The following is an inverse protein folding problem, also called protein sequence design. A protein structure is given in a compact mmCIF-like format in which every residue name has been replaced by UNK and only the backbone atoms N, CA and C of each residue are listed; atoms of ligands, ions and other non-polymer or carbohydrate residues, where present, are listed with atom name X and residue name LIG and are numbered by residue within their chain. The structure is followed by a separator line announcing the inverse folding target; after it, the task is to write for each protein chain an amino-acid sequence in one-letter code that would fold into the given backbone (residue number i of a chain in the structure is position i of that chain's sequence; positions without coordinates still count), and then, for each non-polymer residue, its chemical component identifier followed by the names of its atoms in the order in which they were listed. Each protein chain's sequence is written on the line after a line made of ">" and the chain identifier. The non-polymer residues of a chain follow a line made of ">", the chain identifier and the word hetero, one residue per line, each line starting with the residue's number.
data_IF_189780747521
#
_entry.id   IF_189780747521
#
_cell.length_a   1.000
_cell.length_b   1.000
_cell.length_c   1.000
_cell.angle_alpha   90.00
_cell.angle_beta   90.00
_cell.angle_gamma   90.00
#
_symmetry.space_group_name_H-M   'P 1'
#
loop_
_entity.id
_entity.type
_entity.pdbx_description
1 polymer ?
#
# COMPACT_ATOMS: atom_id res chain seq x y z
N UNK A 1 -35.07 -11.49 -33.65
CA UNK A 1 -35.17 -12.79 -33.20
C UNK A 1 -34.64 -13.01 -31.92
N UNK A 2 -36.08 -13.21 -30.90
CA UNK A 2 -35.60 -13.18 -29.59
C UNK A 2 -34.80 -14.09 -28.79
N UNK A 3 -33.71 -14.73 -28.30
CA UNK A 3 -33.42 -15.30 -27.48
C UNK A 3 -34.02 -15.60 -26.74
N UNK A 4 -35.24 -16.56 -26.47
CA UNK A 4 -35.73 -17.52 -25.34
C UNK A 4 -34.77 -17.85 -24.33
N UNK A 5 -33.95 -17.49 -23.52
CA UNK A 5 -32.92 -17.97 -22.69
C UNK A 5 -34.22 -19.42 -22.08
N UNK A 6 -33.38 -20.74 -22.05
CA UNK A 6 -33.86 -21.83 -21.41
C UNK A 6 -34.57 -21.16 -20.13
N UNK A 7 -35.53 -22.22 -19.77
CA UNK A 7 -36.30 -22.05 -18.57
C UNK A 7 -35.74 -22.40 -17.46
N UNK A 8 -34.42 -21.69 -17.13
CA UNK A 8 -33.37 -22.01 -16.26
C UNK A 8 -34.36 -21.99 -14.79
N UNK A 9 -34.21 -23.18 -14.43
CA UNK A 9 -35.26 -22.94 -12.95
C UNK A 9 -34.25 -22.46 -11.73
N UNK A 10 -35.07 -21.31 -11.43
CA UNK A 10 -33.98 -20.70 -10.30
C UNK A 10 -34.12 -21.03 -8.32
N UNK A 11 -34.87 -22.32 -8.41
CA UNK A 11 -34.59 -23.40 -6.68
C UNK A 11 -32.95 -23.71 -7.45
N UNK A 12 -33.20 -24.63 -8.80
CA UNK A 12 -31.74 -24.92 -8.67
C UNK A 12 -30.17 -24.03 -9.07
N UNK A 13 -30.48 -22.77 -9.89
CA UNK A 13 -29.58 -21.85 -9.52
C UNK A 13 -29.31 -21.48 -8.03
N UNK A 14 -30.40 -21.19 -7.09
CA UNK A 14 -30.35 -21.41 -5.75
C UNK A 14 -29.21 -22.14 -4.90
N UNK A 15 -29.62 -23.23 -5.39
CA UNK A 15 -28.92 -24.68 -4.88
C UNK A 15 -27.55 -24.44 -4.89
N UNK A 16 -27.15 -24.05 -6.66
CA UNK A 16 -26.07 -23.79 -7.16
C UNK A 16 -25.16 -22.76 -6.40
N UNK A 17 -25.75 -21.38 -5.77
CA UNK A 17 -25.27 -20.38 -4.90
C UNK A 17 -24.72 -20.98 -3.27
N UNK A 18 -25.92 -21.85 -2.80
CA UNK A 18 -25.64 -22.20 -1.46
C UNK A 18 -24.58 -23.16 -1.20
N UNK A 19 -24.30 -24.24 -2.50
CA UNK A 19 -23.17 -25.00 -2.39
C UNK A 19 -21.76 -24.46 -2.61
N UNK A 20 -21.82 -23.55 -3.20
CA UNK A 20 -20.67 -22.66 -3.52
C UNK A 20 -20.09 -21.70 -1.94
N UNK A 21 -21.25 -21.07 -1.37
CA UNK A 21 -21.29 -20.69 -0.07
C UNK A 21 -21.12 -21.75 0.70
N UNK A 22 -21.31 -22.62 1.04
CA UNK A 22 -20.97 -23.69 1.60
C UNK A 22 -18.92 -23.80 1.37
N UNK A 23 -18.75 -24.42 0.14
CA UNK A 23 -17.78 -24.29 -0.34
C UNK A 23 -16.73 -23.07 -0.08
N UNK A 24 -17.26 -22.07 0.08
CA UNK A 24 -15.95 -21.45 0.46
C UNK A 24 -16.26 -21.20 2.18
N UNK A 25 -16.74 -21.17 2.49
CA UNK A 25 -16.82 -21.36 4.45
C UNK A 25 -15.87 -22.34 4.65
N UNK A 26 -16.16 -23.58 3.81
CA UNK A 26 -15.48 -24.38 4.02
C UNK A 26 -13.95 -24.46 4.07
N UNK A 27 -13.29 -23.51 2.65
CA UNK A 27 -12.02 -23.30 2.80
C UNK A 27 -11.17 -22.15 3.24
N UNK A 28 -12.56 -21.41 3.83
CA UNK A 28 -12.10 -20.41 4.92
C UNK A 28 -11.83 -20.91 6.15
N UNK A 29 -12.40 -22.15 6.82
CA UNK A 29 -11.97 -23.27 8.06
C UNK A 29 -10.43 -23.89 7.83
N UNK A 30 -10.35 -24.14 6.38
CA UNK A 30 -9.17 -25.25 6.52
C UNK A 30 -7.97 -24.14 5.91
N UNK A 31 -8.46 -23.02 5.49
CA UNK A 31 -7.13 -21.81 6.15
C UNK A 31 -6.71 -21.79 6.92
N UNK A 32 -8.13 -21.66 7.97
CA UNK A 32 -7.62 -21.29 9.75
C UNK A 32 -6.73 -22.35 10.24
N UNK A 33 -7.20 -23.69 9.82
CA UNK A 33 -6.45 -24.93 10.46
C UNK A 33 -4.81 -25.01 9.70
N UNK A 34 -4.33 -24.00 8.53
CA UNK A 34 -3.27 -24.05 8.04
C UNK A 34 -2.17 -23.07 8.98
N UNK A 35 -3.31 -22.04 8.87
CA UNK A 35 -2.68 -20.55 10.07
C UNK A 35 -2.41 -20.69 11.59
N UNK A 36 -2.98 -21.98 11.96
CA UNK A 36 -2.83 -22.26 13.02
C UNK A 36 -1.17 -23.20 13.14
N UNK A 37 -1.25 -24.39 12.71
CA UNK A 37 -0.32 -24.99 12.30
C UNK A 37 1.17 -24.08 11.78
N UNK A 38 0.86 -23.04 11.11
CA UNK A 38 1.77 -21.73 10.75
C UNK A 38 2.53 -21.69 11.87
N UNK A 39 1.37 -20.89 12.99
CA UNK A 39 1.55 -20.09 14.51
C UNK A 39 2.17 -21.31 15.30
N UNK A 40 2.33 -22.40 15.01
CA UNK A 40 2.23 -23.20 16.20
C UNK A 40 4.15 -23.71 15.63
N UNK A 41 4.48 -23.42 14.10
CA UNK A 41 6.06 -23.96 14.18
C UNK A 41 6.72 -22.49 13.96
N UNK A 42 6.00 -21.23 13.73
CA UNK A 42 6.91 -19.79 14.05
C UNK A 42 6.96 -19.51 15.76
N UNK A 43 6.03 -20.15 16.59
CA UNK A 43 6.28 -19.67 18.27
C UNK A 43 7.83 -20.38 18.46
N UNK A 44 8.51 -21.27 17.75
CA UNK A 44 9.47 -21.77 17.86
C UNK A 44 10.83 -21.04 17.15
N UNK A 45 10.75 -19.90 16.84
CA UNK A 45 11.26 -19.21 15.89
C UNK A 45 11.33 -18.04 16.36
N UNK A 46 12.17 -16.81 16.68
CA UNK A 46 12.02 -15.50 16.79
C UNK A 46 11.33 -14.71 16.41
N UNK A 47 10.15 -13.75 16.66
CA UNK A 47 9.10 -13.29 15.97
C UNK A 47 9.50 -11.91 15.14
N UNK A 48 9.25 -12.30 14.13
CA UNK A 48 8.77 -11.20 13.00
C UNK A 48 7.78 -10.67 13.28
N UNK A 49 7.83 -9.14 12.22
CA UNK A 49 6.08 -8.88 11.91
C UNK A 49 5.42 -10.14 11.19
N UNK A 50 4.36 -10.41 11.52
CA UNK A 50 3.52 -11.71 10.52
C UNK A 50 2.60 -10.83 9.19
N UNK A 51 3.00 -9.26 9.40
CA UNK A 51 2.71 -8.71 8.41
C UNK A 51 3.78 -8.55 7.50
N UNK A 52 3.18 -9.30 5.71
CA UNK A 52 4.12 -9.04 5.00
C UNK A 52 4.28 -8.34 3.72
N UNK A 53 4.16 -6.90 3.42
CA UNK A 53 3.84 -5.91 2.09
C UNK A 53 4.18 -6.65 1.02
N UNK A 54 5.26 -7.52 0.87
CA UNK A 54 5.87 -7.91 -0.26
C UNK A 54 4.56 -9.33 -1.14
N UNK A 55 4.73 -9.59 -0.23
CA UNK A 55 3.57 -11.27 -0.09
C UNK A 55 2.26 -10.58 -0.69
N UNK A 56 2.06 -9.65 0.36
CA UNK A 56 0.54 -9.15 -0.21
C UNK A 56 0.58 -8.27 -1.40
N UNK A 57 1.20 -8.02 -1.56
CA UNK A 57 1.57 -6.71 -3.38
C UNK A 57 1.29 -8.41 -4.60
N UNK A 58 2.22 -9.37 -4.17
CA UNK A 58 2.61 -10.23 -5.01
C UNK A 58 1.14 -11.03 -5.34
N UNK A 59 0.38 -11.43 -4.42
CA UNK A 59 -1.07 -11.81 -3.87
C UNK A 59 -2.19 -11.14 -5.00
N UNK A 60 -2.19 -9.97 -4.47
CA UNK A 60 -2.94 -8.82 -5.34
C UNK A 60 -2.72 -8.30 -6.09
N UNK A 61 -0.84 -8.61 -7.07
CA UNK A 61 -1.43 -8.52 -8.52
C UNK A 61 -1.27 -10.24 -8.93
N UNK A 62 -1.14 -11.01 -8.47
CA UNK A 62 -2.00 -12.06 -8.56
C UNK A 62 -3.43 -12.44 -9.30
N UNK A 63 -4.14 -11.36 -8.17
CA UNK A 63 -5.67 -11.57 -7.96
C UNK A 63 -5.80 -10.60 -9.59
N UNK A 64 -5.22 -9.48 -9.53
CA UNK A 64 -5.82 -8.48 -10.67
C UNK A 64 -5.09 -9.17 -11.88
N UNK A 65 -4.20 -9.53 -12.09
CA UNK A 65 -4.07 -9.98 -13.48
C UNK A 65 -4.77 -11.61 -14.06
N UNK A 66 -5.29 -12.40 -12.53
CA UNK A 66 -6.62 -13.46 -13.25
C UNK A 66 -7.57 -13.08 -13.38
N UNK A 67 -8.34 -12.00 -13.02
CA UNK A 67 -9.61 -11.20 -12.84
C UNK A 67 -10.34 -11.27 -13.56
N UNK A 68 -11.95 -11.51 -13.49
CA UNK A 68 -12.41 -11.68 -15.12
C UNK A 68 -14.01 -12.11 -14.29
N UNK A 69 -15.21 -11.56 -15.33
CA UNK A 69 -16.47 -12.07 -15.09
C UNK A 69 -16.95 -11.01 -14.58
N UNK A 70 -18.41 -11.32 -13.87
CA UNK A 70 -19.48 -9.53 -13.61
C UNK A 70 -18.47 -9.43 -12.19
N UNK A 71 -18.17 -9.73 -11.68
CA UNK A 71 -17.72 -9.96 -10.12
C UNK A 71 -16.91 -8.54 -10.04
N UNK A 72 -17.28 -6.74 -9.45
CA UNK A 72 -16.40 -6.11 -9.50
C UNK A 72 -14.62 -6.48 -8.92
N UNK A 73 -13.76 -6.00 -9.31
CA UNK A 73 -12.25 -6.18 -9.01
C UNK A 73 -12.40 -5.63 -7.48
N UNK A 74 -12.61 -4.67 -7.04
CA UNK A 74 -12.64 -4.23 -5.84
C UNK A 74 -13.87 -4.82 -4.48
N UNK A 75 -15.00 -5.85 -5.15
CA UNK A 75 -14.96 -6.48 -4.32
C UNK A 75 -14.19 -7.98 -3.76
N UNK A 76 -13.79 -8.29 -4.89
CA UNK A 76 -12.86 -9.68 -5.22
C UNK A 76 -11.70 -9.24 -3.96
N UNK A 77 -11.30 -8.00 -4.40
CA UNK A 77 -9.85 -6.91 -3.20
C UNK A 77 -10.00 -7.43 -2.18
N UNK A 78 -11.43 -6.45 -1.85
CA UNK A 78 -11.53 -6.28 -0.30
C UNK A 78 -11.63 -7.57 0.46
N UNK A 79 -12.10 -8.15 -0.17
CA UNK A 79 -12.35 -9.94 0.12
C UNK A 79 -11.32 -10.33 0.69
N UNK A 80 -10.28 -10.52 -0.02
CA UNK A 80 -8.96 -11.03 -0.04
C UNK A 80 -8.46 -10.23 0.82
N UNK A 81 -8.01 -8.84 0.75
CA UNK A 81 -7.65 -7.75 2.00
C UNK A 81 -8.10 -8.31 3.55
N UNK A 82 -9.52 -8.47 3.53
CA UNK A 82 -10.11 -8.90 5.24
C UNK A 82 -9.52 -10.05 5.22
N UNK A 83 -9.61 -11.32 4.54
CA UNK A 83 -9.45 -12.67 4.73
C UNK A 83 -7.53 -12.44 5.57
N UNK A 84 -6.97 -11.61 4.35
CA UNK A 84 -5.60 -11.80 4.98
C UNK A 84 -5.44 -11.18 5.92
N UNK A 85 -6.05 -9.77 5.98
CA UNK A 85 -5.53 -8.92 7.22
C UNK A 85 -6.09 -10.10 8.76
N UNK A 86 -7.43 -10.40 8.75
CA UNK A 86 -7.85 -10.79 9.77
C UNK A 86 -7.09 -11.98 10.10
N UNK A 87 -6.40 -13.01 9.40
CA UNK A 87 -5.33 -14.35 9.75
C UNK A 87 -4.10 -13.76 9.80
N UNK A 88 -3.49 -12.76 9.67
CA UNK A 88 -2.31 -11.74 10.13
C UNK A 88 -2.53 -11.55 11.43
N UNK A 89 -3.59 -10.78 11.77
CA UNK A 89 -4.00 -10.32 13.36
C UNK A 89 -4.51 -11.82 14.08
N UNK A 90 -4.52 -12.91 13.77
CA UNK A 90 -5.08 -13.93 14.41
C UNK A 90 -3.80 -14.78 14.75
N UNK A 91 -2.30 -14.77 14.31
CA UNK A 91 -1.30 -14.78 14.21
C UNK A 91 -0.47 -13.89 15.45
N UNK A 92 -0.52 -13.01 14.91
CA UNK A 92 0.23 -11.68 15.96
C UNK A 92 -0.86 -10.36 16.13
N UNK A 93 -1.90 -10.35 17.42
CA UNK A 93 -2.18 -9.23 17.45
C UNK A 93 -1.83 -8.04 17.00
N UNK A 94 -2.26 -6.76 16.31
CA UNK A 94 -1.78 -5.70 16.21
C UNK A 94 -2.65 -4.91 16.15
N UNK A 95 -1.96 -3.46 15.91
CA UNK A 95 -3.09 -1.92 15.68
C UNK A 95 -2.42 -1.54 14.47
N UNK A 96 -3.91 -0.45 14.27
CA UNK A 96 -3.28 0.34 13.20
C UNK A 96 -3.47 1.87 13.63
N UNK A 97 -2.39 2.98 13.33
CA UNK A 97 -2.44 3.74 14.31
C UNK A 97 -2.56 4.74 13.04
N UNK A 98 -3.65 5.81 12.89
CA UNK A 98 -3.73 6.73 11.98
C UNK A 98 -4.07 8.02 12.17
N UNK A 99 -3.55 8.82 11.17
CA UNK A 99 -3.03 10.33 11.39
C UNK A 99 -4.25 10.63 10.50
N UNK A 100 -5.16 11.52 11.48
CA UNK A 100 -6.57 12.06 10.98
C UNK A 100 -6.17 13.81 10.64
N UNK A 101 -5.22 13.97 10.45
CA UNK A 101 -5.23 15.59 10.31
C UNK A 101 -5.93 16.36 9.25
N UNK A 102 -5.74 15.10 8.16
CA UNK A 102 -6.66 15.82 7.29
C UNK A 102 -7.77 15.43 6.99
N UNK A 103 -8.76 14.36 7.88
CA UNK A 103 -9.82 13.97 7.84
C UNK A 103 -10.10 12.68 8.71
N UNK A 104 -10.77 11.86 9.22
CA UNK A 104 -10.96 10.46 9.74
C UNK A 104 -11.35 10.22 8.78
N UNK A 105 -12.62 10.18 7.85
CA UNK A 105 -13.71 9.24 7.19
C UNK A 105 -12.01 8.66 5.90
N UNK A 106 -11.55 9.60 5.64
CA UNK A 106 -10.49 8.60 3.92
C UNK A 106 -9.49 8.05 4.80
N UNK A 107 -8.96 8.32 5.73
CA UNK A 107 -8.61 7.11 6.35
C UNK A 107 -8.77 6.02 6.92
N UNK A 108 -10.16 6.03 7.74
CA UNK A 108 -11.10 4.76 8.19
C UNK A 108 -11.25 4.13 6.68
N UNK A 109 -11.78 4.49 5.69
CA UNK A 109 -12.09 3.94 4.47
C UNK A 109 -10.75 3.02 3.80
N UNK A 110 -9.43 3.85 3.80
CA UNK A 110 -8.08 3.08 3.36
C UNK A 110 -8.24 1.75 4.70
N UNK A 111 -8.16 2.36 5.96
CA UNK A 111 -8.10 1.12 6.88
C UNK A 111 -8.97 -0.05 6.71
N UNK A 112 -9.89 0.28 6.53
CA UNK A 112 -11.32 -0.70 6.43
C UNK A 112 -11.11 -1.79 5.24
N UNK A 113 -10.65 -0.91 4.20
CA UNK A 113 -10.86 -1.62 3.51
C UNK A 113 -9.63 -2.56 3.37
N UNK A 114 -8.71 -2.09 3.66
CA UNK A 114 -7.09 -3.22 3.96
C UNK A 114 -7.12 -3.82 4.96
N UNK A 115 -7.50 -3.16 5.76
CA UNK A 115 -7.23 -4.20 7.34
C UNK A 115 -8.50 -4.89 8.08
N UNK A 116 -9.69 -4.62 7.34
CA UNK A 116 -11.38 -5.03 7.72
C UNK A 116 -11.25 -4.39 9.09
N UNK A 117 -12.73 -4.78 10.05
CA UNK A 117 -13.02 -4.74 11.13
C UNK A 117 -11.83 -5.35 12.54
N UNK A 118 -11.37 -6.72 11.54
CA UNK A 118 -10.75 -7.14 13.30
C UNK A 118 -9.92 -6.57 13.78
N UNK A 119 -9.28 -5.94 13.05
CA UNK A 119 -7.82 -4.89 13.68
C UNK A 119 -8.47 -4.03 13.77
N UNK A 120 -7.79 -3.58 15.30
CA UNK A 120 -7.84 -2.19 15.95
C UNK A 120 -7.94 -0.75 15.39
N UNK A 121 -8.55 0.45 14.77
CA UNK A 121 -8.24 1.44 14.37
C UNK A 121 -8.07 2.33 15.55
N UNK A 122 -7.16 3.33 15.59
CA UNK A 122 -6.62 3.96 16.36
C UNK A 122 -6.03 5.65 16.11
N UNK A 123 -7.27 6.43 15.92
CA UNK A 123 -6.73 7.78 15.75
C UNK A 123 -5.96 8.63 15.96
N UNK A 124 -4.77 9.19 15.60
CA UNK A 124 -3.87 10.16 16.10
C UNK A 124 -4.37 11.51 15.53
N UNK A 125 -3.75 12.58 16.20
CA UNK A 125 -3.85 14.16 15.61
C UNK A 125 -2.68 14.38 14.58
N UNK A 126 -1.74 13.59 14.55
CA UNK A 126 -0.73 14.00 13.45
C UNK A 126 0.44 12.74 12.98
N UNK A 127 1.09 12.42 11.97
CA UNK A 127 2.16 11.45 11.49
C UNK A 127 2.92 10.72 12.50
N UNK A 128 2.94 12.27 13.14
CA UNK A 128 4.59 12.55 14.53
C UNK A 128 3.67 11.89 15.77
N UNK A 129 2.89 11.62 16.11
CA UNK A 129 1.84 10.48 16.81
C UNK A 129 2.11 9.34 16.55
N UNK A 130 1.37 9.34 15.66
CA UNK A 130 1.62 7.34 14.78
C UNK A 130 2.92 7.03 14.71
N UNK A 131 4.03 7.66 14.43
CA UNK A 131 5.08 7.36 14.38
C UNK A 131 5.65 7.09 16.24
N UNK A 132 4.90 8.06 16.63
CA UNK A 132 5.69 7.41 18.02
C UNK A 132 4.73 6.77 18.36
N UNK A 133 3.47 6.08 18.28
CA UNK A 133 3.39 5.14 18.71
C UNK A 133 3.53 3.77 18.42
N UNK A 134 3.47 3.43 16.88
CA UNK A 134 4.65 2.52 16.10
C UNK A 134 5.84 1.99 16.84
N UNK A 135 6.69 3.09 17.49
CA UNK A 135 8.24 3.25 17.57
C UNK A 135 7.78 2.78 19.23
N UNK A 136 6.83 2.87 20.43
CA UNK A 136 7.10 2.60 21.28
C UNK A 136 6.03 0.72 21.55
N UNK A 137 5.41 0.53 20.24
CA UNK A 137 4.43 -0.54 20.30
C UNK A 137 5.47 -1.85 19.83
N UNK A 138 4.86 -3.14 20.21
CA UNK A 138 5.52 -4.54 19.63
C UNK A 138 5.36 -4.70 18.35
N UNK A 139 4.68 -4.31 17.55
CA UNK A 139 4.47 -4.95 16.46
C UNK A 139 3.33 -3.99 15.80
N UNK A 140 2.94 -2.87 16.10
CA UNK A 140 1.42 -1.93 15.03
C UNK A 140 1.81 -1.57 14.44
N UNK A 141 1.17 -1.23 12.91
CA UNK A 141 1.15 -0.35 11.92
C UNK A 141 0.96 1.10 11.93
N UNK A 142 1.44 2.30 11.84
CA UNK A 142 1.01 3.59 11.10
C UNK A 142 0.45 3.66 9.89
N UNK A 143 -0.41 4.36 9.55
CA UNK A 143 -0.81 4.98 8.27
C UNK A 143 -1.40 6.43 8.41
N UNK A 144 -0.46 7.22 7.29
CA UNK A 144 -1.03 8.53 7.10
C UNK A 144 -0.24 8.97 5.41
N UNK A 145 -1.44 10.04 4.98
CA UNK A 145 -0.68 10.82 3.71
C UNK A 145 0.25 10.83 3.33
N UNK A 146 0.94 10.57 2.50
CA UNK A 146 2.34 11.36 2.23
C UNK A 146 2.49 12.71 2.08
N UNK A 147 1.30 13.53 1.23
CA UNK A 147 1.11 14.66 1.18
C UNK A 147 -0.21 15.17 2.39
N UNK A 148 0.88 15.73 3.63
CA UNK A 148 0.27 16.19 4.72
C UNK A 148 0.56 18.20 4.72
N UNK A 149 0.61 18.33 3.70
CA UNK A 149 0.72 19.81 3.93
C UNK A 149 2.23 20.13 4.26
N UNK A 150 2.09 21.46 3.86
CA UNK A 150 3.76 22.26 4.78
C UNK A 150 3.55 22.43 6.41
N UNK A 151 2.43 22.34 6.63
CA UNK A 151 2.35 22.92 7.82
C UNK A 151 2.78 21.88 9.29
N UNK A 152 3.15 20.63 8.15
CA UNK A 152 3.00 19.46 9.10
C UNK A 152 4.38 18.85 9.44
N UNK A 153 5.28 20.03 8.54
CA UNK A 153 6.69 19.26 8.90
C UNK A 153 7.23 18.47 8.50
N UNK A 154 8.81 18.22 8.02
CA UNK A 154 9.45 17.25 7.92
C UNK A 154 9.16 16.11 8.71
N UNK A 155 8.05 15.47 8.61
CA UNK A 155 7.59 14.18 9.50
C UNK A 155 8.53 13.02 9.48
N UNK A 156 9.24 13.15 8.19
CA UNK A 156 9.89 11.43 7.71
C UNK A 156 11.09 11.75 8.15
N UNK A 157 12.01 12.95 8.48
CA UNK A 157 12.73 13.04 9.66
C UNK A 157 13.11 11.82 10.89
N UNK A 158 11.10 11.25 11.29
CA UNK A 158 11.13 11.01 12.35
C UNK A 158 11.27 9.23 11.80
N UNK A 159 11.68 9.19 10.78
CA UNK A 159 11.48 8.11 10.28
C UNK A 159 13.02 7.55 10.07
N UNK A 160 14.16 8.32 10.29
CA UNK A 160 15.75 8.23 10.12
C UNK A 160 16.26 7.39 11.04
N UNK A 161 17.11 6.60 10.63
CA UNK A 161 17.96 6.26 11.85
C UNK A 161 17.60 4.74 11.77
N UNK A 162 18.26 3.44 12.59
CA UNK A 162 18.21 2.18 12.06
C UNK A 162 17.16 1.25 12.90
N UNK A 163 16.59 1.95 14.23
CA UNK A 163 15.24 1.66 15.46
C UNK A 163 14.46 2.36 14.64
N UNK A 164 14.11 3.33 14.27
CA UNK A 164 13.11 4.01 13.89
C UNK A 164 12.06 3.22 12.74
N UNK A 165 11.16 3.81 12.55
CA UNK A 165 9.66 3.03 11.96
C UNK A 165 10.11 3.64 10.60
N UNK A 166 10.20 2.10 9.80
CA UNK A 166 9.96 2.56 8.56
C UNK A 166 8.49 2.41 7.37
N UNK A 167 8.72 3.14 6.45
CA UNK A 167 7.56 2.28 5.30
C UNK A 167 7.91 1.47 4.65
N UNK A 168 6.73 0.96 4.80
CA UNK A 168 7.01 -1.01 4.48
C UNK A 168 5.67 -1.08 3.21
N UNK A 169 5.23 -0.12 2.83
CA UNK A 169 3.70 -0.48 1.35
C UNK A 169 3.08 1.00 1.27
N UNK A 170 2.73 1.30 0.49
CA UNK A 170 2.16 2.40 -0.23
C UNK A 170 0.65 1.73 -0.66
N UNK A 171 -0.81 2.15 0.01
CA UNK A 171 -1.69 1.92 -0.19
C UNK A 171 -3.01 2.82 -1.26
N UNK A 172 -4.04 2.60 -2.01
CA UNK A 172 -3.65 1.65 -1.87
C UNK A 172 -2.74 0.92 -3.70
N UNK A 173 -2.95 -0.88 -3.44
CA UNK A 173 -2.32 -1.35 -4.40
C UNK A 173 -2.16 -1.02 -5.47
N UNK A 174 -3.26 -1.57 -5.90
CA UNK A 174 -4.08 -1.51 -7.24
C UNK A 174 -4.63 -0.07 -7.10
N UNK A 175 -4.12 0.33 -7.85
CA UNK A 175 -4.70 1.98 -8.51
C UNK A 175 -5.39 2.35 -10.05
N UNK A 176 -6.70 2.48 -9.72
CA UNK A 176 -8.13 2.54 -10.34
C UNK A 176 -8.36 3.87 -10.70
N UNK A 177 -9.28 4.65 -11.27
CA UNK A 177 -10.17 6.00 -10.47
C UNK A 177 -11.08 5.76 -10.30
N UNK A 178 -11.84 4.81 -9.87
CA UNK A 178 -12.61 4.20 -8.70
C UNK A 178 -12.86 3.54 -8.09
N UNK A 179 -11.80 3.85 -7.84
CA UNK A 179 -10.99 3.46 -6.17
C UNK A 179 -12.08 3.29 -5.10
N UNK A 180 -12.39 2.43 -4.08
CA UNK A 180 -13.29 3.01 -2.79
C UNK A 180 -12.25 3.82 -1.96
N UNK A 181 -11.35 3.37 -1.69
CA UNK A 181 -10.67 3.48 -0.96
C UNK A 181 -9.35 4.43 -1.57
N UNK A 182 -9.28 5.37 -2.10
CA UNK A 182 -8.46 5.90 -3.33
C UNK A 182 -7.34 6.53 -2.75
N UNK A 183 -7.44 7.60 -1.61
CA UNK A 183 -6.61 8.03 -0.66
C UNK A 183 -5.67 7.62 -0.41
N UNK A 184 -4.30 8.22 -1.06
CA UNK A 184 -2.60 7.43 -0.93
C UNK A 184 -1.89 7.52 0.26
N UNK A 185 -1.91 6.59 1.29
CA UNK A 185 -1.56 6.17 2.55
C UNK A 185 -0.11 5.73 2.19
N UNK A 186 0.72 5.96 3.19
CA UNK A 186 1.99 5.07 3.80
C UNK A 186 1.64 4.03 4.46
N UNK A 187 2.18 3.00 5.07
CA UNK A 187 2.29 1.96 5.99
C UNK A 187 3.35 1.73 6.93
N UNK A 188 3.72 2.39 7.93
CA UNK A 188 4.95 1.98 8.89
C UNK A 188 4.32 1.06 9.46
N UNK A 189 6.17 0.64 9.85
CA UNK A 189 5.82 -0.73 11.11
C UNK A 189 7.71 -0.29 11.55
N UNK A 190 7.89 -1.22 12.60
CA UNK A 190 9.38 -0.87 13.26
C UNK A 190 10.59 -1.88 12.34
N UNK A 191 11.12 -1.75 11.80
CA UNK A 191 12.18 -2.54 10.76
C UNK A 191 12.17 -4.19 11.05
N UNK A 192 12.00 -4.32 10.05
CA UNK A 192 11.40 -6.06 9.86
C UNK A 192 12.78 -6.57 9.22
N UNK A 193 13.54 -7.15 9.71
CA UNK A 193 14.66 -7.64 9.29
C UNK A 193 14.96 -8.56 7.65
N UNK A 194 13.98 -8.78 7.41
CA UNK A 194 13.69 -9.48 6.02
C UNK A 194 12.21 -9.23 5.30
N UNK A 195 12.35 -9.36 4.19
CA UNK A 195 11.64 -9.38 2.85
C UNK A 195 10.98 -7.76 2.87
N UNK A 196 12.09 -7.09 3.04
CA UNK A 196 11.60 -5.61 2.60
C UNK A 196 11.09 -5.32 0.37
N UNK A 197 10.43 -5.10 0.16
CA UNK A 197 10.21 -4.73 -1.91
C UNK A 197 10.58 -3.63 -1.62
N UNK A 198 11.96 -3.52 -2.56
CA UNK A 198 12.70 -2.27 -2.71
C UNK A 198 12.35 -2.23 -4.42
N UNK A 199 10.93 -2.16 -5.16
CA UNK A 199 10.83 -1.53 -5.67
C UNK A 199 10.89 -0.09 -6.45
N UNK A 200 10.40 0.63 -5.02
CA UNK A 200 10.10 2.05 -4.10
C UNK A 200 10.55 2.22 -3.71
N UNK A 201 11.50 3.08 -3.29
CA UNK A 201 12.88 3.58 -2.31
C UNK A 201 12.30 5.18 -1.85
N UNK A 202 12.05 5.26 -0.85
CA UNK A 202 11.93 6.76 0.14
C UNK A 202 12.87 7.15 1.07
N UNK A 203 13.47 8.31 0.52
CA UNK A 203 14.41 8.73 1.26
C UNK A 203 14.13 9.97 1.84
N UNK A 204 15.17 10.58 3.12
CA UNK A 204 14.58 11.80 3.37
C UNK A 204 15.95 12.43 3.07
N UNK A 205 16.08 13.50 2.53
CA UNK A 205 17.02 14.56 1.63
C UNK A 205 17.53 15.74 2.56
N UNK A 206 18.05 15.92 3.27
CA UNK A 206 18.72 17.00 4.01
C UNK A 206 19.50 18.20 2.80
N UNK A 207 19.30 19.24 2.38
CA UNK A 207 19.76 19.99 1.31
C UNK A 207 20.20 21.82 2.21
N UNK A 208 21.06 22.34 1.89
CA UNK A 208 21.74 23.47 2.48
C UNK A 208 20.65 24.35 1.19
N UNK A 209 20.62 24.33 0.28
CA UNK A 209 20.11 25.22 -0.89
C UNK A 209 19.43 24.87 -1.67
N UNK A 210 18.28 25.61 -1.75
CA UNK A 210 17.35 24.83 -2.83
C UNK A 210 17.49 25.51 -4.54
N UNK A 211 17.87 25.34 -5.93
CA UNK A 211 18.07 25.77 -6.66
C UNK A 211 17.24 25.34 -7.92
N UNK A 212 17.19 25.84 -9.04
CA UNK A 212 15.93 25.62 -9.63
C UNK A 212 16.60 24.29 -10.48
N UNK A 213 17.81 24.23 -11.06
CA UNK A 213 18.41 22.85 -11.12
C UNK A 213 18.30 21.86 -10.42
N UNK A 214 17.57 21.68 -9.46
CA UNK A 214 17.68 20.49 -8.52
C UNK A 214 16.03 20.00 -8.73
N UNK A 215 15.21 20.03 -9.13
CA UNK A 215 13.89 19.05 -9.44
C UNK A 215 14.33 18.63 -10.49
N UNK A 216 15.09 19.05 -11.62
CA UNK A 216 15.73 18.75 -13.32
C UNK A 216 16.09 17.41 -13.10
N UNK A 217 17.36 18.12 -12.03
CA UNK A 217 18.40 16.53 -11.36
C UNK A 217 17.31 15.28 -10.74
N UNK A 218 16.93 15.58 -10.05
CA UNK A 218 15.83 14.41 -9.38
C UNK A 218 15.51 13.97 -10.66
N UNK A 219 14.35 14.08 -11.56
CA UNK A 219 14.07 13.74 -12.00
C UNK A 219 14.30 12.98 -13.55
N UNK A 220 15.93 13.82 -13.60
CA UNK A 220 16.60 12.64 -14.09
C UNK A 220 17.04 11.36 -13.80
N UNK A 221 16.97 11.68 -12.48
CA UNK A 221 17.52 9.83 -12.08
C UNK A 221 15.78 9.06 -12.36
N UNK A 222 14.61 9.18 -12.30
CA UNK A 222 13.51 8.50 -11.84
C UNK A 222 13.03 8.78 -11.00
N UNK A 223 13.62 9.95 -9.67
CA UNK A 223 13.25 10.02 -8.93
C UNK A 223 11.81 11.21 -8.47
N UNK A 224 11.76 11.37 -7.42
CA UNK A 224 10.35 12.04 -7.28
C UNK A 224 10.12 13.26 -5.87
N UNK A 225 9.97 14.20 -5.78
CA UNK A 225 9.52 15.31 -4.85
C UNK A 225 8.38 14.88 -4.06
N UNK A 226 8.36 13.94 -3.43
CA UNK A 226 6.77 13.85 -2.44
C UNK A 226 6.15 15.08 -1.40
N UNK A 227 7.55 15.34 -1.25
CA UNK A 227 7.24 16.52 -0.01
C UNK A 227 8.53 17.49 0.28
N UNK A 228 8.31 18.33 1.11
CA UNK A 228 9.37 19.74 1.52
C UNK A 228 8.80 20.04 2.61
N UNK A 229 10.31 20.46 3.20
CA UNK A 229 9.65 21.23 4.75
C UNK A 229 11.29 22.60 5.24
N UNK A 230 10.80 23.40 5.05
CA UNK A 230 11.56 24.23 5.63
C UNK A 230 12.07 23.42 6.94
N UNK A 231 13.73 23.62 7.19
CA UNK A 231 14.65 23.02 8.69
C UNK A 231 15.72 24.58 9.02
N UNK A 232 15.88 24.43 10.31
CA UNK A 232 17.40 25.24 10.81
C UNK A 232 18.36 24.45 9.72
N UNK A 233 18.54 26.04 8.82
CA UNK A 233 19.91 25.47 8.02
C UNK A 233 20.10 25.03 6.40
N UNK A 234 18.63 25.02 6.24
CA UNK A 234 18.46 24.16 4.82
C UNK A 234 16.38 23.84 4.49
N UNK A 235 16.27 22.41 3.88
CA UNK A 235 15.23 22.24 3.27
C UNK A 235 15.56 20.72 3.24
N UNK A 236 14.38 20.65 4.19
CA UNK A 236 13.90 18.61 4.47
C UNK A 236 13.15 18.25 3.22
N UNK A 237 13.68 17.14 2.12
CA UNK A 237 13.03 16.82 1.11
C UNK A 237 12.64 14.99 1.83
N UNK A 238 11.12 14.98 1.44
CA UNK A 238 10.87 13.28 0.85
C UNK A 238 10.83 12.89 -0.33
N UNK A 239 11.94 11.97 -0.77
CA UNK A 239 12.22 11.53 -1.87
C UNK A 239 11.38 10.01 -1.86
N UNK A 240 11.15 9.78 -3.38
CA UNK A 240 10.78 8.64 -3.87
C UNK A 240 12.08 8.22 -5.07
N UNK A 241 12.29 6.86 -5.50
CA UNK A 241 13.61 6.71 -6.24
C UNK A 241 13.44 5.44 -6.88
N UNK A 242 13.39 4.63 -8.01
CA UNK A 242 13.44 3.39 -8.20
C UNK A 242 14.60 2.75 -7.45
N UNK A 243 14.36 1.28 -6.88
CA UNK A 243 15.43 0.97 -5.62
C UNK A 243 16.42 0.52 -6.22
N UNK A 244 16.60 0.63 -7.57
CA UNK A 244 17.81 0.14 -8.60
C UNK A 244 19.01 1.52 -8.58
N UNK A 245 18.10 2.39 -8.03
CA UNK A 245 19.05 3.66 -7.58
C UNK A 245 19.90 3.89 -6.17
N UNK A 246 21.11 4.16 -6.42
CA UNK A 246 21.82 4.48 -5.15
C UNK A 246 21.94 5.71 -4.22
N UNK A 247 21.82 5.39 -3.05
CA UNK A 247 21.91 7.08 -2.20
C UNK A 247 23.04 8.12 -2.65
N UNK A 248 24.12 7.27 -3.08
CA UNK A 248 25.00 7.64 -3.16
C UNK A 248 24.90 8.89 -4.67
N UNK A 249 24.42 7.87 -5.64
CA UNK A 249 23.89 8.66 -7.29
C UNK A 249 23.37 9.69 -6.71
N UNK A 250 22.12 9.69 -6.08
CA UNK A 250 21.35 10.69 -5.63
C UNK A 250 22.29 11.64 -4.86
N UNK A 251 23.34 11.58 -4.19
CA UNK A 251 24.07 12.40 -3.32
C UNK A 251 24.73 13.12 -4.44
N UNK A 252 25.39 12.47 -5.67
CA UNK A 252 25.99 13.30 -6.64
C UNK A 252 25.67 14.10 -7.34
N UNK A 253 24.23 14.07 -7.68
CA UNK A 253 23.14 14.31 -8.61
C UNK A 253 22.67 15.92 -7.82
N UNK A 254 22.34 15.81 -6.45
CA UNK A 254 22.19 17.19 -5.75
C UNK A 254 23.05 18.06 -5.56
N UNK A 255 24.01 17.05 -5.06
CA UNK A 255 25.35 18.03 -5.03
C UNK A 255 26.05 18.52 -6.15
N UNK A 256 25.79 18.24 -7.46
CA UNK A 256 25.91 18.46 -9.36
C UNK A 256 25.08 19.66 -9.77
N UNK A 257 23.68 19.56 -9.22
CA UNK A 257 22.94 19.90 -9.03
C UNK A 257 22.99 21.51 -8.10
N UNK A 258 24.32 21.79 -7.62
CA UNK A 258 24.03 23.16 -6.42
C UNK A 258 23.47 23.07 -5.11
N UNK A 259 22.93 21.82 -4.85
CA UNK A 259 22.24 22.13 -3.30
C UNK A 259 23.19 21.51 -2.08
N UNK A 260 24.26 21.74 -2.23
CA UNK A 260 25.39 21.56 -1.45
C UNK A 260 25.68 20.29 -1.42
N UNK A 261 26.05 20.20 -0.01
CA UNK A 261 26.12 18.73 0.75
C UNK A 261 24.86 18.03 1.25
N UNK A 262 24.48 17.05 0.72
CA UNK A 262 23.26 16.07 1.07
C UNK A 262 23.12 15.68 2.26
N UNK A 263 22.23 15.66 2.73
CA UNK A 263 22.52 14.22 3.77
C UNK A 263 21.35 13.43 3.85
N UNK A 264 21.58 12.22 3.30
CA UNK A 264 20.30 11.55 2.66
C UNK A 264 20.54 10.36 3.81
N UNK A 265 19.19 9.86 4.04
CA UNK A 265 18.75 8.93 4.88
C UNK A 265 17.60 7.66 4.23
N UNK A 266 17.68 6.98 4.19
CA UNK A 266 16.22 5.63 3.74
C UNK A 266 15.74 5.70 4.68
N UNK A 267 14.51 5.91 4.02
CA UNK A 267 13.25 5.52 5.16
C UNK A 267 11.93 4.73 5.41
N UNK A 268 12.58 3.88 4.09
CA UNK A 268 11.67 2.91 3.80
C UNK A 268 11.81 2.44 2.51
N UNK A 269 10.96 1.37 2.29
CA UNK A 269 10.70 0.94 0.45
C UNK A 269 9.00 0.18 0.17
N UNK A 270 8.65 0.27 -0.67
CA UNK A 270 7.47 -0.52 -1.44
C UNK A 270 7.76 -1.07 -2.53
N UNK A 271 6.77 -1.75 -2.68
CA UNK A 271 6.14 -2.49 -3.96
C UNK A 271 5.79 -1.12 -4.55
N UNK A 272 6.34 -1.09 -6.34
CA UNK A 272 5.70 -0.01 -6.89
C UNK A 272 4.07 -0.85 -7.20
N UNK A 273 3.35 0.21 -7.69
CA UNK A 273 1.90 0.41 -7.63
C UNK A 273 1.80 -0.66 -8.93
N UNK A 274 0.21 -1.59 -9.00
CA UNK A 274 -0.38 -1.87 -9.97
C UNK A 274 -1.71 -1.21 -10.69
N UNK A 275 -0.84 -0.69 -11.64
CA UNK A 275 -2.10 -0.26 -12.85
C UNK A 275 -3.32 -1.10 -13.41
N UNK A 276 -3.91 -1.90 -13.23
CA UNK A 276 -4.60 -2.37 -14.04
C UNK A 276 -4.89 -2.03 -15.57
N UNK A 277 -4.65 -3.00 -16.60
CA UNK A 277 -4.62 -2.62 -17.82
C UNK A 277 -5.73 -2.22 -18.20
N UNK A 278 -6.20 -1.36 -18.98
CA UNK A 278 -7.55 -0.92 -19.34
C UNK A 278 -8.13 -2.38 -20.29
N UNK A 279 -9.30 -2.59 -19.97
CA UNK A 279 -9.61 -4.15 -21.15
C UNK A 279 -9.92 -3.59 -22.22
N UNK A 280 -9.06 -3.85 -23.38
CA UNK A 280 -9.18 -3.72 -24.43
C UNK A 280 -10.72 -3.47 -25.60
N UNK A 281 -11.88 -1.94 -25.43
CA UNK A 281 -12.64 -1.54 -25.91
C UNK A 281 -13.21 -2.46 -26.18
N UNK A 282 -14.27 -3.60 -26.41
CA UNK A 282 -14.64 -4.43 -27.39
C UNK A 282 -15.47 -2.99 -28.10
N UNK A 283 -14.39 -2.88 -29.49
CA UNK A 283 -14.72 -2.29 -30.98
C UNK A 283 -16.03 -2.98 -31.49
N UNK A 284 -17.01 -1.38 -31.33
CA UNK A 284 -18.28 -1.34 -31.82
C UNK A 284 -18.29 -1.73 -33.01
N UNK A 285 -18.35 -2.96 -33.80
CA UNK A 285 -18.54 -3.43 -35.12
C UNK A 285 -19.45 -2.99 -35.95
N UNK A 286 -19.60 -1.49 -36.16
CA UNK A 286 -20.11 -1.01 -37.16
C UNK A 286 -20.20 -1.97 -38.32
N UNK A 287 -21.31 -2.58 -38.60
CA UNK A 287 -21.86 -3.44 -39.36
C UNK A 287 -22.60 -2.09 -40.58
N UNK A 288 -21.96 -1.71 -41.46
CA UNK A 288 -22.39 -0.83 -42.46
C UNK A 288 -23.01 -2.25 -43.73
N UNK A 289 -24.24 -2.18 -43.75
CA UNK A 289 -24.91 -2.13 -44.86
C UNK A 289 -25.41 -1.59 -46.00
N UNK A 290 -24.67 -1.32 -47.44
CA UNK A 290 -25.19 -0.62 -48.17
C UNK A 290 -26.56 -1.03 -48.75
N UNK A 291 -27.97 0.03 -48.90
CA UNK A 291 -29.21 -0.52 -49.05
C UNK A 291 -28.65 0.34 -50.13
N UNK A 292 -29.38 -0.33 -51.54
CA UNK A 292 -29.26 0.39 -52.99
C UNK A 292 -30.06 2.01 -53.11
#
# INVERSE_FOLDING_TARGET
>A
MSRTLPNVDLAALRQDIDRIDEAMHRLLMERGEIIDRLIAVKKTQESGSAFRPGREADMMRRLAARHRGILPLDTAESILRVIIATFTYVQAPYRVHADISGGDAPMRDSARFHFGFTVPYVPHASAAEVIAAVAASKGDLGIFRPDQGTASGAWWARLTGAGAPKVIARLPFIERPDHPAATPVFVVSKPVADAAVREIVLVSARVERWRDTVPAAISALGAEVLGSAGIAGGLSLLLSMPGTLTLAALEEALTGAGAGRAHLAEIGSHAARFVVPEAPSQGGGASSSPVR
#
